data_IF_205765143081
#
_entry.id   IF_205765143081
#
_cell.length_a   1.000
_cell.length_b   1.000
_cell.length_c   1.000
_cell.angle_alpha   90.00
_cell.angle_beta   90.00
_cell.angle_gamma   90.00
#
_symmetry.space_group_name_H-M   'P 1'
#
loop_
_entity.id
_entity.type
_entity.pdbx_description
1 polymer ?
#
# COMPACT_ATOMS: atom_id res chain seq x y z
N UNK A 1 27.55 -47.46 -21.04
CA UNK A 1 26.00 -48.41 -20.62
C UNK A 1 25.23 -48.06 -20.09
N UNK A 2 24.17 -47.51 -20.14
CA UNK A 2 22.86 -47.38 -19.36
C UNK A 2 22.73 -45.52 -19.33
N UNK A 3 22.07 -44.82 -20.05
CA UNK A 3 20.70 -44.90 -20.19
C UNK A 3 20.10 -45.03 -18.83
N UNK A 4 19.05 -44.09 -18.31
CA UNK A 4 18.15 -42.95 -19.30
C UNK A 4 16.69 -42.55 -18.05
N UNK A 5 16.24 -41.49 -18.38
CA UNK A 5 14.71 -40.82 -18.52
C UNK A 5 14.81 -40.53 -16.55
N UNK A 6 14.08 -39.57 -16.17
CA UNK A 6 13.20 -38.32 -16.36
C UNK A 6 12.78 -37.36 -15.77
N UNK A 7 12.46 -36.39 -15.87
CA UNK A 7 11.42 -35.53 -15.79
C UNK A 7 10.37 -36.17 -15.87
N UNK A 8 9.20 -35.74 -14.23
CA UNK A 8 7.80 -35.47 -14.42
C UNK A 8 7.17 -36.23 -13.14
N UNK A 9 6.84 -34.96 -12.27
CA UNK A 9 5.72 -34.87 -11.70
C UNK A 9 5.17 -33.91 -11.59
N UNK A 10 4.98 -32.78 -12.50
CA UNK A 10 3.44 -31.79 -12.09
C UNK A 10 2.62 -32.60 -11.51
N UNK A 11 1.79 -32.36 -10.59
CA UNK A 11 1.14 -32.36 -9.79
C UNK A 11 0.18 -31.03 -9.11
N UNK A 12 -0.23 -30.43 -9.65
CA UNK A 12 -1.07 -29.11 -9.03
C UNK A 12 -2.51 -29.90 -8.37
N UNK A 13 -2.75 -29.44 -7.04
CA UNK A 13 -4.55 -29.63 -6.47
C UNK A 13 -4.41 -28.26 -5.80
N UNK A 14 -5.85 -27.74 -6.62
CA UNK A 14 -6.34 -26.47 -6.42
C UNK A 14 -7.45 -27.42 -5.19
N UNK A 15 -7.31 -26.69 -3.62
CA UNK A 15 -8.15 -27.62 -2.69
C UNK A 15 -9.27 -26.37 -2.65
N UNK A 16 -10.53 -26.28 -3.66
CA UNK A 16 -11.68 -25.28 -3.24
C UNK A 16 -12.35 -25.67 -2.07
N UNK A 17 -12.01 -25.25 -1.16
CA UNK A 17 -12.90 -25.92 0.42
C UNK A 17 -14.13 -24.57 0.05
N UNK A 18 -15.19 -25.27 -0.64
CA UNK A 18 -16.84 -25.14 -0.66
C UNK A 18 -17.70 -24.93 0.51
N UNK A 19 -17.94 -23.90 1.03
CA UNK A 19 -18.94 -23.36 1.92
C UNK A 19 -20.06 -24.02 1.84
N UNK A 20 -20.23 -24.69 2.72
CA UNK A 20 -21.83 -25.49 3.28
C UNK A 20 -22.68 -24.29 4.58
N UNK A 21 -22.75 -23.17 4.38
CA UNK A 21 -23.93 -22.26 5.35
C UNK A 21 -25.26 -22.87 5.39
N UNK A 22 -25.84 -24.30 5.92
CA UNK A 22 -26.97 -24.42 6.48
C UNK A 22 -27.59 -23.24 7.11
N UNK A 23 -28.22 -22.12 6.61
CA UNK A 23 -29.44 -21.25 6.41
C UNK A 23 -30.60 -21.63 6.49
N UNK A 24 -30.91 -21.96 8.38
CA UNK A 24 -32.27 -22.37 8.63
C UNK A 24 -32.90 -21.23 8.82
N UNK A 25 -34.06 -21.22 7.52
CA UNK A 25 -34.53 -19.76 8.22
C UNK A 25 -36.12 -20.10 7.14
N UNK A 26 -37.26 -20.08 8.17
CA UNK A 26 -38.72 -20.62 7.68
C UNK A 26 -39.22 -19.54 7.25
N UNK A 27 -40.44 -19.58 6.45
CA UNK A 27 -41.38 -18.70 5.85
C UNK A 27 -41.78 -18.20 4.60
N UNK A 28 -42.53 -19.69 4.13
CA UNK A 28 -43.59 -19.28 2.90
C UNK A 28 -43.27 -18.48 1.14
N UNK A 29 -43.65 -18.93 0.30
CA UNK A 29 -44.29 -18.84 -0.77
C UNK A 29 -43.74 -17.96 -1.90
N UNK A 30 -44.13 -18.38 -3.11
CA UNK A 30 -44.33 -18.58 -4.77
C UNK A 30 -43.53 -17.41 -5.22
N UNK A 31 -42.77 -18.30 -6.13
CA UNK A 31 -43.41 -18.07 -8.02
C UNK A 31 -42.39 -16.85 -8.59
N UNK A 32 -41.88 -17.87 -9.57
CA UNK A 32 -41.50 -17.23 -11.04
C UNK A 32 -40.85 -16.28 -11.28
N UNK A 33 -39.57 -16.20 -11.93
CA UNK A 33 -38.81 -16.11 -13.31
C UNK A 33 -38.10 -14.61 -13.82
N UNK A 34 -37.27 -15.23 -14.46
CA UNK A 34 -36.27 -14.43 -15.69
C UNK A 34 -34.94 -13.80 -14.90
N UNK A 35 -34.40 -14.43 -14.78
CA UNK A 35 -32.83 -14.31 -15.42
C UNK A 35 -32.40 -12.94 -15.47
N UNK A 36 -31.02 -12.29 -15.26
CA UNK A 36 -29.64 -12.72 -15.61
C UNK A 36 -28.16 -12.02 -14.68
N UNK A 37 -27.35 -12.30 -14.52
CA UNK A 37 -26.17 -12.51 -14.51
C UNK A 37 -25.58 -11.52 -13.12
N UNK A 38 -25.31 -12.23 -12.09
CA UNK A 38 -24.42 -11.97 -10.89
C UNK A 38 -23.21 -11.88 -11.04
N UNK A 39 -22.25 -11.51 -11.63
CA UNK A 39 -20.49 -11.07 -11.20
C UNK A 39 -20.53 -11.85 -9.80
N UNK A 40 -19.85 -12.56 -9.40
CA UNK A 40 -18.86 -12.30 -8.17
C UNK A 40 -18.36 -11.79 -7.80
N UNK A 41 -18.52 -11.04 -7.47
CA UNK A 41 -17.45 -9.53 -6.44
C UNK A 41 -17.14 -10.25 -5.40
N UNK A 42 -15.96 -10.86 -5.08
CA UNK A 42 -14.91 -10.81 -4.46
C UNK A 42 -14.68 -9.18 -3.47
N UNK A 43 -15.31 -9.59 -2.37
CA UNK A 43 -15.36 -8.63 -1.31
C UNK A 43 -13.91 -8.29 -0.87
N UNK A 44 -13.57 -7.26 -1.18
CA UNK A 44 -12.75 -5.84 -0.75
C UNK A 44 -12.99 -6.07 0.58
N UNK A 45 -12.10 -6.60 1.52
CA UNK A 45 -12.20 -5.77 2.50
C UNK A 45 -11.05 -4.56 2.64
N UNK A 46 -12.19 -3.66 2.26
CA UNK A 46 -11.27 -1.97 2.46
C UNK A 46 -11.32 -1.85 4.12
N UNK A 47 -9.89 -2.36 4.46
CA UNK A 47 -9.93 -1.24 5.60
C UNK A 47 -9.35 0.18 5.67
N UNK A 48 -10.77 0.24 6.16
CA UNK A 48 -10.34 1.66 6.18
C UNK A 48 -9.87 2.53 7.36
N UNK A 49 -8.34 1.76 7.56
CA UNK A 49 -7.07 2.59 7.88
C UNK A 49 -7.28 4.17 7.75
N UNK A 50 -7.70 5.24 8.65
CA UNK A 50 -7.12 6.17 8.75
C UNK A 50 -6.21 7.01 7.70
N UNK A 51 -6.41 7.48 6.53
CA UNK A 51 -5.27 7.79 5.25
C UNK A 51 -5.16 9.01 5.57
N UNK A 52 -4.35 9.79 6.82
CA UNK A 52 -4.68 11.05 6.80
C UNK A 52 -3.42 11.50 7.89
N UNK A 53 -1.80 10.62 8.11
CA UNK A 53 -1.57 11.39 8.92
C UNK A 53 -0.03 10.75 8.31
N UNK A 54 0.94 11.59 8.03
CA UNK A 54 2.21 11.42 8.46
C UNK A 54 2.41 10.77 9.75
N UNK A 55 2.78 8.85 9.72
CA UNK A 55 3.08 8.19 11.63
C UNK A 55 4.51 9.41 11.89
N UNK A 56 3.74 10.72 12.85
CA UNK A 56 4.44 11.30 13.28
C UNK A 56 5.21 10.80 14.54
N UNK A 57 6.11 10.95 15.05
CA UNK A 57 6.93 10.09 15.79
C UNK A 57 7.27 8.98 15.15
N UNK A 58 7.50 8.57 14.28
CA UNK A 58 8.49 7.05 13.55
C UNK A 58 10.16 8.36 13.51
N UNK A 59 10.78 7.10 14.52
CA UNK A 59 12.27 7.24 14.30
C UNK A 59 12.96 6.06 13.39
N UNK A 60 14.12 6.51 12.82
CA UNK A 60 14.97 5.17 12.13
C UNK A 60 16.08 5.75 11.79
N UNK A 61 17.11 4.84 12.54
CA UNK A 61 18.36 5.67 13.11
C UNK A 61 19.31 4.65 12.13
N UNK A 62 20.51 4.14 11.90
CA UNK A 62 21.45 3.28 12.13
C UNK A 62 21.96 3.27 13.10
N UNK A 63 22.78 2.19 13.62
CA UNK A 63 23.43 2.11 15.09
C UNK A 63 23.77 0.63 14.90
N UNK A 64 25.39 0.30 15.44
CA UNK A 64 26.19 -0.71 15.69
C UNK A 64 25.68 -1.74 14.21
N UNK A 65 25.57 -0.96 12.20
CA UNK A 65 25.77 -1.43 11.78
C UNK A 65 24.19 -1.88 11.42
N UNK A 66 23.28 -2.03 12.10
CA UNK A 66 21.74 -2.50 11.76
C UNK A 66 21.25 -1.46 11.92
N UNK A 67 19.49 -1.47 11.07
CA UNK A 67 18.62 0.08 11.47
C UNK A 67 17.80 -0.47 12.19
N UNK A 68 17.60 0.88 13.09
CA UNK A 68 16.66 0.67 14.78
C UNK A 68 15.29 1.64 14.08
N UNK A 69 14.34 1.19 14.29
CA UNK A 69 13.00 1.95 14.07
C UNK A 69 11.99 1.94 15.59
N UNK A 70 11.99 2.94 15.58
CA UNK A 70 11.39 3.37 16.77
C UNK A 70 9.46 3.43 15.87
N UNK A 71 8.72 2.89 16.42
CA UNK A 71 7.45 2.96 15.79
C UNK A 71 6.19 3.17 17.23
N UNK A 72 5.64 4.49 17.29
CA UNK A 72 5.04 5.11 17.85
C UNK A 72 3.90 4.24 18.55
N UNK A 73 3.24 4.33 19.92
CA UNK A 73 2.49 3.81 20.61
C UNK A 73 0.70 3.58 19.69
N UNK A 74 0.71 5.01 18.86
CA UNK A 74 -0.54 5.00 18.30
C UNK A 74 -0.69 3.97 17.26
N UNK A 75 0.53 3.64 16.56
CA UNK A 75 0.47 2.75 15.26
C UNK A 75 -0.40 1.35 15.53
N UNK A 76 -0.47 0.53 17.14
CA UNK A 76 -0.92 -0.44 17.61
C UNK A 76 -1.74 -0.29 18.80
N UNK A 77 -2.65 1.07 18.35
CA UNK A 77 -4.02 0.63 19.04
C UNK A 77 -4.82 -0.39 18.65
N UNK A 78 -5.48 -1.00 19.73
CA UNK A 78 -6.21 -1.99 19.65
C UNK A 78 -5.51 -3.36 19.48
N UNK A 79 -4.16 -3.41 19.04
CA UNK A 79 -3.92 -4.91 19.01
C UNK A 79 -2.74 -4.90 20.08
N UNK A 80 -2.76 -6.45 19.62
CA UNK A 80 -1.67 -7.55 20.88
C UNK A 80 -0.61 -7.09 20.76
N UNK A 81 0.50 -6.38 21.57
CA UNK A 81 2.14 -6.20 21.44
C UNK A 81 2.94 -7.50 21.06
N UNK A 82 2.51 -8.17 21.74
CA UNK A 82 3.32 -9.50 22.16
C UNK A 82 3.44 -10.40 20.37
N UNK A 83 1.36 -10.50 19.71
CA UNK A 83 1.73 -11.07 18.86
C UNK A 83 2.29 -10.44 17.79
N UNK A 84 2.19 -9.19 18.00
CA UNK A 84 2.53 -7.96 17.06
C UNK A 84 4.39 -8.39 16.83
N UNK A 85 5.06 -8.04 17.82
CA UNK A 85 6.65 -9.02 18.36
C UNK A 85 6.89 -10.44 17.46
N UNK A 86 6.11 -10.98 17.59
CA UNK A 86 6.09 -12.65 17.30
C UNK A 86 6.37 -12.46 15.95
N UNK A 87 5.06 -11.88 14.93
CA UNK A 87 5.54 -11.78 13.78
C UNK A 87 6.61 -10.88 13.07
N UNK A 88 6.77 -9.65 13.99
CA UNK A 88 8.07 -8.89 13.48
C UNK A 88 9.70 -9.72 13.08
N UNK A 89 9.19 -10.77 14.39
CA UNK A 89 10.59 -11.22 14.55
C UNK A 89 10.56 -12.75 13.46
N UNK A 90 8.98 -12.72 13.18
CA UNK A 90 8.79 -14.05 11.78
C UNK A 90 9.50 -13.37 10.50
N UNK A 91 8.77 -12.68 10.36
CA UNK A 91 9.25 -11.76 9.34
C UNK A 91 10.82 -11.27 8.75
N UNK A 92 11.67 -11.17 10.18
CA UNK A 92 13.27 -11.29 9.76
C UNK A 92 13.80 -9.96 10.72
N UNK A 93 12.78 -9.07 11.08
CA UNK A 93 13.58 -8.31 12.76
C UNK A 93 14.23 -9.45 13.70
N UNK A 94 15.33 -8.84 13.70
CA UNK A 94 16.19 -9.32 15.19
C UNK A 94 16.20 -9.26 16.58
N UNK A 95 15.58 -7.60 16.82
CA UNK A 95 15.01 -7.52 18.14
C UNK A 95 13.91 -6.47 17.91
N UNK A 96 12.78 -6.51 18.89
CA UNK A 96 11.91 -6.22 19.04
C UNK A 96 11.72 -6.15 20.31
N UNK A 97 11.44 -4.28 20.80
CA UNK A 97 11.53 -4.33 22.39
C UNK A 97 10.04 -3.74 22.73
N UNK A 98 9.26 -3.44 23.52
CA UNK A 98 8.39 -2.68 24.45
C UNK A 98 8.96 -1.51 24.72
N UNK A 99 8.43 -0.27 24.80
CA UNK A 99 8.93 0.40 25.76
C UNK A 99 7.87 1.24 26.71
N UNK A 100 8.00 2.27 27.43
CA UNK A 100 7.44 2.11 28.30
C UNK A 100 6.59 3.30 28.62
N UNK A 101 6.32 3.73 27.13
CA UNK A 101 5.12 4.96 26.86
C UNK A 101 4.13 4.04 25.62
N UNK A 102 4.51 3.01 25.08
CA UNK A 102 4.08 2.38 24.24
C UNK A 102 4.27 2.07 23.08
N UNK A 103 5.55 2.91 22.29
CA UNK A 103 6.04 2.65 21.29
C UNK A 103 6.76 1.40 21.08
N UNK A 104 7.06 0.54 20.16
CA UNK A 104 7.74 -0.37 20.31
C UNK A 104 9.43 0.33 19.22
N UNK A 105 10.44 -0.58 19.48
CA UNK A 105 11.60 -0.86 18.98
C UNK A 105 12.14 -1.92 18.08
N UNK A 106 12.27 -1.64 17.05
CA UNK A 106 12.75 -2.53 16.37
C UNK A 106 13.87 -2.66 15.97
N UNK A 107 14.89 -3.88 16.05
CA UNK A 107 16.29 -4.27 15.30
C UNK A 107 16.16 -4.84 13.94
N UNK A 108 16.41 -4.80 13.10
CA UNK A 108 16.94 -5.82 11.76
C UNK A 108 18.18 -5.21 10.84
N UNK A 109 18.70 -6.18 10.34
CA UNK A 109 19.42 -5.80 9.36
C UNK A 109 19.30 -5.09 8.25
N UNK A 110 20.83 -3.91 7.54
CA UNK A 110 20.97 -3.17 6.67
C UNK A 110 19.93 -3.85 5.35
N UNK A 111 20.62 -4.90 5.34
CA UNK A 111 19.80 -5.82 4.05
C UNK A 111 18.43 -6.34 4.06
N UNK A 112 18.20 -6.74 5.38
CA UNK A 112 16.56 -6.61 5.40
C UNK A 112 15.88 -5.29 5.35
N UNK A 113 16.40 -4.26 5.63
CA UNK A 113 15.64 -3.23 5.58
C UNK A 113 15.71 -2.89 3.85
N UNK A 114 16.61 -2.64 3.37
CA UNK A 114 16.56 -2.70 1.61
C UNK A 114 15.81 -3.39 0.99
N UNK A 115 15.42 -4.88 1.58
CA UNK A 115 14.68 -5.86 0.86
C UNK A 115 13.05 -5.00 1.22
N UNK A 116 12.88 -4.77 2.57
CA UNK A 116 11.84 -4.27 3.03
C UNK A 116 11.13 -2.76 2.51
N UNK A 117 12.53 -1.99 1.74
CA UNK A 117 12.03 -0.73 1.13
C UNK A 117 12.06 -1.63 -0.83
N UNK A 118 12.45 -2.51 -1.12
CA UNK A 118 12.06 -2.96 -2.74
C UNK A 118 10.97 -3.11 -2.75
N UNK A 119 10.19 -4.03 -1.31
CA UNK A 119 9.02 -4.47 -1.21
C UNK A 119 7.98 -3.32 -1.79
N UNK A 120 8.10 -2.09 -0.53
CA UNK A 120 7.78 -1.15 -0.66
C UNK A 120 7.52 -0.58 -1.92
N UNK A 121 8.75 -0.33 -2.73
CA UNK A 121 8.77 0.24 -4.01
C UNK A 121 8.27 -0.31 -4.85
N UNK A 122 7.97 -1.74 -5.05
CA UNK A 122 7.15 -2.59 -5.64
C UNK A 122 5.45 -2.33 -5.12
N UNK A 123 5.21 -2.14 -4.37
CA UNK A 123 3.54 -1.82 -4.34
C UNK A 123 3.59 -0.46 -4.23
N UNK A 124 4.66 0.48 -4.31
CA UNK A 124 4.31 1.80 -4.79
C UNK A 124 3.55 1.92 -6.65
N UNK A 125 4.86 0.88 -6.46
CA UNK A 125 4.86 1.30 -8.31
C UNK A 125 3.22 -0.24 -9.13
N UNK A 126 2.76 -0.79 -8.07
CA UNK A 126 1.48 -1.35 -8.39
C UNK A 126 0.52 -1.03 -8.20
N UNK A 127 0.58 0.29 -6.79
CA UNK A 127 -0.66 1.24 -6.98
C UNK A 127 -0.45 2.29 -7.95
N UNK A 128 0.30 2.61 -8.85
CA UNK A 128 0.21 3.53 -10.20
C UNK A 128 -0.72 2.74 -11.00
N UNK A 129 -0.47 1.90 -11.40
CA UNK A 129 -1.05 0.49 -12.30
C UNK A 129 -2.44 0.80 -12.04
N UNK A 130 -2.81 0.25 -10.25
CA UNK A 130 -4.36 0.43 -10.18
C UNK A 130 -4.97 1.63 -10.54
N UNK A 131 -4.16 2.92 -10.20
CA UNK A 131 -4.68 4.11 -10.51
C UNK A 131 -5.12 4.51 -12.10
N UNK A 132 -4.45 3.71 -12.91
CA UNK A 132 -5.09 3.66 -14.04
C UNK A 132 -5.12 2.92 -14.53
N UNK A 133 -6.07 1.76 -14.40
CA UNK A 133 -6.86 1.15 -14.41
C UNK A 133 -8.37 1.45 -14.62
N UNK A 134 -8.93 0.73 -16.00
CA UNK A 134 -10.29 1.21 -16.17
C UNK A 134 -11.10 1.06 -15.12
N UNK A 135 -12.10 2.20 -14.78
CA UNK A 135 -13.22 2.07 -13.82
C UNK A 135 -12.53 2.67 -12.86
N UNK A 136 -11.16 2.56 -12.14
CA UNK A 136 -10.67 3.69 -11.02
C UNK A 136 -11.02 4.84 -10.55
N UNK A 137 -10.09 5.41 -12.06
CA UNK A 137 -10.25 6.93 -11.96
C UNK A 137 -10.36 7.42 -13.20
N UNK A 138 -11.19 8.09 -13.82
CA UNK A 138 -12.18 8.23 -14.97
C UNK A 138 -10.93 9.21 -15.92
N UNK A 139 -10.81 10.26 -14.94
CA UNK A 139 -9.31 11.19 -15.71
C UNK A 139 -8.12 10.82 -15.39
N UNK A 140 -7.70 10.05 -15.10
CA UNK A 140 -6.23 9.62 -14.85
C UNK A 140 -5.75 8.82 -16.14
N UNK A 141 -4.84 8.91 -16.91
CA UNK A 141 -4.68 8.44 -17.62
C UNK A 141 -3.26 7.64 -17.80
N UNK A 142 -2.17 8.45 -17.29
CA UNK A 142 -1.21 8.00 -16.84
C UNK A 142 -0.36 8.04 -15.57
N UNK A 143 0.44 7.50 -14.58
CA UNK A 143 1.35 7.94 -13.68
C UNK A 143 2.80 7.23 -14.10
N UNK A 144 3.52 8.58 -14.03
CA UNK A 144 5.10 8.51 -14.34
C UNK A 144 5.58 8.61 -13.26
N UNK A 145 6.99 8.38 -12.45
CA UNK A 145 7.23 8.51 -11.33
C UNK A 145 9.11 8.74 -11.18
N UNK A 146 10.00 9.04 -10.44
CA UNK A 146 11.43 9.30 -10.24
C UNK A 146 11.35 8.12 -9.41
N UNK A 147 12.65 7.47 -9.55
CA UNK A 147 12.95 5.85 -9.02
C UNK A 147 13.11 5.90 -7.47
N UNK A 148 12.88 7.29 -6.84
CA UNK A 148 12.90 7.23 -5.36
C UNK A 148 12.00 8.08 -5.32
N UNK A 149 10.71 7.66 -5.68
CA UNK A 149 9.86 8.52 -5.49
C UNK A 149 9.56 9.71 -4.82
N UNK A 150 10.58 10.50 -5.22
CA UNK A 150 10.52 12.42 -4.69
C UNK A 150 9.49 12.94 -5.52
N UNK A 151 9.05 12.57 -6.57
CA UNK A 151 8.46 12.56 -7.74
C UNK A 151 7.44 12.13 -8.55
N UNK A 152 6.14 12.30 -8.64
CA UNK A 152 5.35 11.52 -9.48
C UNK A 152 4.71 12.93 -10.81
N UNK A 153 4.63 11.95 -11.51
CA UNK A 153 4.02 13.05 -12.59
C UNK A 153 2.26 12.10 -13.00
N UNK A 154 1.07 13.02 -12.69
CA UNK A 154 -0.32 12.19 -12.95
C UNK A 154 -0.72 13.04 -14.32
N UNK A 155 -0.60 12.52 -15.38
CA UNK A 155 -1.04 12.73 -16.61
C UNK A 155 -2.45 12.53 -16.45
N UNK A 156 -3.52 13.45 -16.35
CA UNK A 156 -5.10 13.93 -16.38
C UNK A 156 -5.88 14.17 -17.44
N UNK A 157 -6.60 13.71 -17.70
CA UNK A 157 -8.18 14.68 -18.48
C UNK A 157 -8.04 15.87 -17.85
N UNK A 158 -7.72 17.02 -17.90
CA UNK A 158 -7.74 18.13 -16.65
C UNK A 158 -9.28 18.34 -16.66
N UNK A 159 -10.31 18.29 -17.92
CA UNK A 159 -11.62 19.01 -17.17
C UNK A 159 -12.21 17.93 -16.28
N UNK A 160 -12.20 16.39 -16.64
CA UNK A 160 -12.70 15.35 -15.59
C UNK A 160 -11.75 15.31 -14.56
N UNK A 161 -10.95 16.11 -14.39
CA UNK A 161 -9.98 16.14 -13.07
C UNK A 161 -10.25 17.17 -11.92
N UNK A 162 -10.29 18.24 -12.76
CA UNK A 162 -11.36 19.34 -11.96
C UNK A 162 -12.38 19.64 -11.44
N UNK A 163 -12.29 19.65 -9.87
CA UNK A 163 -13.21 18.95 -8.68
C UNK A 163 -14.19 17.50 -8.74
N UNK A 164 -13.28 17.31 -9.11
CA UNK A 164 -13.54 14.85 -9.17
C UNK A 164 -13.06 14.76 -7.76
N UNK A 165 -13.42 13.46 -7.70
CA UNK A 165 -12.70 12.35 -6.25
C UNK A 165 -11.10 12.22 -7.01
N UNK A 166 -11.30 12.25 -8.19
CA UNK A 166 -10.12 11.62 -8.86
C UNK A 166 -8.91 12.36 -8.04
N UNK A 167 -9.09 13.70 -7.65
CA UNK A 167 -8.03 14.90 -7.19
C UNK A 167 -7.42 14.06 -5.86
N UNK A 168 -8.09 12.98 -5.12
CA UNK A 168 -7.21 11.88 -4.39
C UNK A 168 -6.17 11.16 -4.74
N UNK A 169 -5.94 10.92 -6.13
CA UNK A 169 -4.87 9.92 -6.40
C UNK A 169 -3.87 10.65 -6.42
N UNK A 170 -3.71 12.11 -6.30
CA UNK A 170 -2.82 13.03 -6.20
C UNK A 170 -2.01 12.81 -4.72
N UNK A 171 -2.94 13.19 -3.65
CA UNK A 171 -2.95 12.96 -2.37
C UNK A 171 -2.38 11.39 -1.86
N UNK A 172 -3.02 10.50 -2.50
CA UNK A 172 -2.57 8.76 -2.44
C UNK A 172 -0.98 8.96 -2.57
N UNK A 173 -0.88 8.83 -3.92
CA UNK A 173 0.68 9.43 -4.39
C UNK A 173 1.97 9.83 -3.50
N UNK A 174 1.23 11.26 -3.14
CA UNK A 174 2.52 12.33 -2.03
C UNK A 174 2.29 11.35 -0.59
N UNK A 175 1.05 10.64 -0.11
CA UNK A 175 1.93 9.83 1.04
C UNK A 175 2.37 8.31 0.54
N UNK A 176 2.19 7.67 -0.07
CA UNK A 176 2.90 6.99 0.03
C UNK A 176 4.46 7.02 -0.44
N UNK A 177 4.29 8.29 -1.33
CA UNK A 177 6.35 8.70 -1.56
C UNK A 177 6.98 9.32 -0.58
N UNK A 178 6.14 9.83 0.66
CA UNK A 178 6.52 10.00 1.68
C UNK A 178 6.33 8.56 2.50
N UNK A 179 6.09 8.48 2.78
CA UNK A 179 6.19 6.90 3.52
C UNK A 179 7.20 6.25 3.23
N UNK A 180 7.76 5.88 1.95
CA UNK A 180 8.51 5.15 1.29
C UNK A 180 9.92 6.09 1.99
N UNK A 181 10.30 7.41 1.90
CA UNK A 181 11.67 8.47 2.13
C UNK A 181 11.53 8.59 4.06
N UNK A 182 10.22 8.53 4.58
CA UNK A 182 10.36 8.21 5.88
C UNK A 182 11.26 7.01 6.29
N UNK A 183 10.92 5.66 5.78
CA UNK A 183 10.98 4.49 5.55
C UNK A 183 12.52 4.39 5.66
N UNK A 184 13.06 5.14 4.64
CA UNK A 184 14.59 5.44 4.05
C UNK A 184 15.31 5.88 5.24
N UNK A 185 14.70 6.40 6.10
CA UNK A 185 15.42 7.30 7.48
C UNK A 185 15.82 8.54 6.92
N UNK A 186 15.26 8.73 5.67
CA UNK A 186 15.47 10.89 6.04
C UNK A 186 15.23 11.44 6.28
N UNK A 187 15.96 12.87 6.33
CA UNK A 187 15.43 13.45 7.34
C UNK A 187 14.28 14.03 6.65
N UNK A 188 13.56 14.40 7.70
CA UNK A 188 11.85 15.20 7.28
C UNK A 188 11.99 16.37 6.11
N UNK A 189 13.19 17.34 5.96
CA UNK A 189 13.18 18.27 5.13
C UNK A 189 13.25 17.81 3.62
N UNK A 190 13.94 15.84 3.90
CA UNK A 190 14.54 15.23 2.74
C UNK A 190 13.12 14.66 2.15
N UNK A 191 12.33 14.16 3.17
CA UNK A 191 11.31 13.64 3.10
C UNK A 191 9.56 14.07 1.94
N UNK A 192 9.86 15.38 1.65
CA UNK A 192 8.78 15.94 1.15
C UNK A 192 8.81 15.33 -0.74
N UNK A 193 7.58 15.20 -1.49
CA UNK A 193 6.99 14.56 -2.75
C UNK A 193 6.50 15.46 -3.27
N UNK A 194 6.51 15.99 -4.44
CA UNK A 194 6.01 16.31 -5.22
C UNK A 194 5.63 15.52 -6.29
N UNK A 195 4.04 16.16 -6.56
CA UNK A 195 2.92 15.26 -7.55
C UNK A 195 2.56 16.60 -8.30
N UNK A 196 3.12 16.23 -9.75
CA UNK A 196 2.83 17.03 -10.68
C UNK A 196 1.86 16.95 -11.51
N UNK A 197 0.37 17.38 -11.92
CA UNK A 197 -0.92 17.30 -12.53
C UNK A 197 -0.54 17.81 -13.86
N UNK A 198 -0.09 16.49 -15.10
CA UNK A 198 -0.18 17.16 -16.51
C UNK A 198 -1.30 16.63 -17.17
N UNK A 199 -2.27 17.98 -18.13
CA UNK A 199 -2.86 17.75 -18.84
C UNK A 199 -2.74 17.07 -20.15
N UNK A 200 -3.57 15.77 -20.32
CA UNK A 200 -3.13 15.00 -21.64
C UNK A 200 -3.00 15.62 -23.00
N UNK A 201 -3.64 16.36 -23.35
CA UNK A 201 -3.73 17.27 -24.40
C UNK A 201 -2.57 17.94 -24.71
N UNK A 202 -2.36 18.90 -23.91
CA UNK A 202 -1.79 19.86 -23.83
C UNK A 202 0.22 19.57 -23.96
N UNK A 203 -0.38 18.05 -22.93
CA UNK A 203 1.15 17.86 -22.50
C UNK A 203 2.38 18.83 -21.26
N UNK A 204 1.33 19.98 -21.21
CA UNK A 204 1.74 20.81 -19.60
C UNK A 204 1.60 20.87 -18.54
N UNK A 205 2.72 20.48 -17.76
CA UNK A 205 1.96 20.72 -16.22
C UNK A 205 1.61 21.87 -15.87
N UNK A 206 0.17 22.11 -15.30
CA UNK A 206 -0.71 22.86 -15.35
C UNK A 206 -0.53 23.17 -13.74
N UNK A 207 -0.21 21.85 -12.64
CA UNK A 207 -0.05 22.43 -11.86
C UNK A 207 0.80 21.47 -10.73
N UNK A 208 0.83 21.45 -9.32
CA UNK A 208 1.91 20.84 -8.82
C UNK A 208 2.07 20.89 -7.27
N UNK A 209 1.82 19.68 -6.63
CA UNK A 209 1.34 19.49 -4.89
C UNK A 209 2.47 19.20 -4.22
N UNK A 210 3.07 19.74 -3.23
CA UNK A 210 4.30 19.37 -2.35
C UNK A 210 3.35 19.01 -1.03
N UNK A 211 4.15 17.54 -0.86
CA UNK A 211 3.77 16.74 0.20
C UNK A 211 4.83 17.11 1.31
N UNK A 212 4.45 16.98 2.65
CA UNK A 212 3.20 17.36 3.58
C UNK A 212 2.68 18.76 3.37
N UNK A 213 3.34 19.92 2.51
CA UNK A 213 2.71 21.39 2.66
C UNK A 213 1.66 21.40 2.71
N UNK A 214 0.76 20.77 1.18
CA UNK A 214 -0.67 20.70 1.16
C UNK A 214 -1.42 20.25 2.06
N UNK A 215 -1.04 19.44 3.06
CA UNK A 215 -1.70 18.65 3.91
C UNK A 215 -1.86 19.55 4.94
N UNK A 216 -0.88 20.31 5.20
CA UNK A 216 -1.01 21.26 6.52
C UNK A 216 -1.62 22.43 6.32
N UNK A 217 -2.27 22.93 5.22
CA UNK A 217 -3.39 23.97 5.86
C UNK A 217 -3.36 25.09 6.51
N UNK A 218 -3.14 25.96 5.82
CA UNK A 218 -2.41 27.60 6.10
C UNK A 218 -3.63 28.23 7.06
#
# INVERSE_FOLDING_TARGET
MGESNTMKKALGVLLAATIFIAGCGAGNDKANNAHTNDNDGAAVTSQNGDAGGAVDGLQIEEKDGDIVLRLPAGMFEGQDLDQVIEQAKAEGVKDAVKNDDGSLTYTMSKKHHKEMLTEMGQGIADYTKELVAEGTFASVKAVDFAKDFSEFTLTVDQEAYQGSMDAFAAMGLGIQGMMYKMMQGLPEAEQKVTVHLKDENSGDVFDSIVYPDAMQGS
#
